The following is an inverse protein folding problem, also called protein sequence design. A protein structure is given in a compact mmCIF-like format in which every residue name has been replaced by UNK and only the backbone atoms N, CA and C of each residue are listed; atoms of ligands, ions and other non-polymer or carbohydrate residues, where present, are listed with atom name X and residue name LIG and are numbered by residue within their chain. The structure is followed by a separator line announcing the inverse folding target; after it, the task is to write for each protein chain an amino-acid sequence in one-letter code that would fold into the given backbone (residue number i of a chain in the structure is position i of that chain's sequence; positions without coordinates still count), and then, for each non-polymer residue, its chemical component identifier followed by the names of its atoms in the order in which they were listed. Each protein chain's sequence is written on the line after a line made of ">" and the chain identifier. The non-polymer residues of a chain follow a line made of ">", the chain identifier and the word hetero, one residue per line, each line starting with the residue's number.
data_IF_108706689004
#
_entry.id   IF_108706689004
#
_cell.length_a   1.000
_cell.length_b   1.000
_cell.length_c   1.000
_cell.angle_alpha   90.00
_cell.angle_beta   90.00
_cell.angle_gamma   90.00
#
_symmetry.space_group_name_H-M   'P 1'
#
loop_
_entity.id
_entity.type
_entity.pdbx_description
1 polymer ?
#
# COMPACT_ATOMS: atom_id res chain seq x y z
N UNK A 1 -35.99 -24.63 60.72
CA UNK A 1 -36.64 -25.16 59.22
C UNK A 1 -36.34 -24.24 58.39
N UNK A 2 -34.75 -25.33 57.33
CA UNK A 2 -34.55 -25.02 56.02
C UNK A 2 -35.19 -24.07 55.22
N UNK A 3 -35.58 -23.32 54.30
CA UNK A 3 -35.66 -22.93 52.95
C UNK A 3 -34.98 -22.09 52.51
N UNK A 4 -34.26 -22.74 51.76
CA UNK A 4 -32.94 -22.23 50.58
C UNK A 4 -34.10 -21.72 49.50
N UNK A 5 -33.89 -19.89 49.30
CA UNK A 5 -34.50 -19.92 48.02
C UNK A 5 -33.55 -19.22 47.33
N UNK A 6 -32.89 -20.42 46.23
CA UNK A 6 -31.97 -20.45 45.18
C UNK A 6 -32.73 -19.21 44.34
N UNK A 7 -31.68 -17.79 44.01
CA UNK A 7 -31.76 -17.04 42.46
C UNK A 7 -30.28 -16.97 42.00
N UNK A 8 -29.29 -17.94 41.28
CA UNK A 8 -28.31 -18.36 40.93
C UNK A 8 -28.49 -17.02 39.16
N UNK A 9 -27.91 -16.04 39.44
CA UNK A 9 -27.62 -15.33 38.36
C UNK A 9 -26.92 -16.21 37.15
N UNK A 10 -27.71 -17.00 36.47
CA UNK A 10 -27.12 -17.45 35.80
C UNK A 10 -26.30 -16.24 34.48
N UNK A 11 -24.84 -16.76 35.04
CA UNK A 11 -23.53 -15.81 34.19
C UNK A 11 -24.21 -16.28 32.85
N UNK A 12 -23.87 -15.76 31.73
CA UNK A 12 -24.20 -15.97 30.61
C UNK A 12 -22.26 -17.02 29.88
N UNK A 13 -22.69 -18.20 29.23
CA UNK A 13 -21.41 -18.82 29.04
C UNK A 13 -20.94 -18.06 28.22
N UNK A 14 -19.69 -17.92 28.28
CA UNK A 14 -18.54 -16.77 27.27
C UNK A 14 -18.76 -18.73 25.82
N UNK A 15 -18.59 -18.43 25.15
CA UNK A 15 -18.33 -18.67 24.17
C UNK A 15 -16.46 -19.78 23.99
N UNK A 16 -16.20 -20.51 24.00
CA UNK A 16 -14.77 -21.27 24.52
C UNK A 16 -13.87 -20.55 23.58
N UNK A 17 -12.78 -19.77 23.87
CA UNK A 17 -12.17 -18.85 23.06
C UNK A 17 -11.39 -20.16 22.54
N UNK A 18 -11.36 -20.00 21.26
CA UNK A 18 -10.19 -20.67 20.39
C UNK A 18 -9.15 -20.77 20.67
N UNK A 19 -8.68 -21.84 21.28
CA UNK A 19 -7.08 -22.36 22.20
C UNK A 19 -6.58 -21.68 21.00
N UNK A 20 -5.46 -20.92 21.13
CA UNK A 20 -4.11 -20.15 20.27
C UNK A 20 -3.18 -22.04 20.17
N UNK A 21 -3.63 -22.36 18.71
CA UNK A 21 -2.61 -23.81 18.56
C UNK A 21 -0.95 -23.36 18.77
N UNK A 22 -0.46 -23.96 19.43
CA UNK A 22 1.13 -23.66 19.41
C UNK A 22 1.50 -23.58 18.71
N UNK A 23 2.75 -22.26 18.18
CA UNK A 23 3.36 -22.28 17.56
C UNK A 23 4.36 -23.36 16.90
N UNK A 24 4.06 -23.61 15.53
CA UNK A 24 5.28 -25.04 15.28
C UNK A 24 6.53 -25.22 15.36
N UNK A 25 6.91 -25.79 15.82
CA UNK A 25 8.61 -26.21 16.01
C UNK A 25 9.59 -26.09 14.73
N UNK A 26 9.25 -24.68 13.80
CA UNK A 26 9.47 -24.94 12.37
C UNK A 26 10.63 -24.24 12.25
N UNK A 27 11.52 -23.87 13.01
CA UNK A 27 12.67 -23.11 13.21
C UNK A 27 13.73 -24.60 12.87
N UNK A 28 13.78 -25.95 13.31
CA UNK A 28 14.82 -27.10 12.79
C UNK A 28 14.50 -27.43 11.20
N UNK A 29 12.98 -27.71 11.19
CA UNK A 29 12.73 -27.89 9.78
C UNK A 29 12.79 -27.04 8.89
N UNK A 30 13.07 -25.44 9.06
CA UNK A 30 13.28 -24.62 8.23
C UNK A 30 15.28 -24.68 7.67
N UNK A 31 15.77 -25.02 8.76
CA UNK A 31 17.16 -25.18 9.10
C UNK A 31 17.81 -26.83 8.26
N UNK A 32 17.14 -27.81 8.41
CA UNK A 32 17.08 -28.84 7.65
C UNK A 32 16.88 -28.97 6.00
N UNK A 33 15.51 -28.05 5.39
CA UNK A 33 15.22 -27.37 4.56
C UNK A 33 16.22 -26.65 3.77
N UNK A 34 16.71 -25.59 4.58
CA UNK A 34 17.73 -24.62 4.00
C UNK A 34 18.83 -25.55 3.12
N UNK A 35 19.84 -26.40 4.34
CA UNK A 35 20.81 -27.09 3.60
C UNK A 35 20.69 -27.91 2.18
N UNK A 36 18.98 -28.86 2.07
CA UNK A 36 18.97 -28.98 1.10
C UNK A 36 18.14 -27.95 -0.05
N UNK A 37 17.86 -27.18 0.01
CA UNK A 37 17.62 -25.99 -1.00
C UNK A 37 18.83 -25.81 -1.65
N UNK A 38 19.95 -25.23 -0.57
CA UNK A 38 21.54 -24.99 -1.61
C UNK A 38 21.95 -25.62 -2.13
N UNK A 39 21.74 -27.40 -1.85
CA UNK A 39 22.04 -28.55 -2.87
C UNK A 39 21.51 -28.74 -4.63
N UNK A 40 20.13 -28.44 -4.06
CA UNK A 40 18.99 -27.98 -5.38
C UNK A 40 19.54 -26.68 -6.09
N UNK A 41 20.07 -25.73 -5.52
CA UNK A 41 20.38 -24.56 -6.26
C UNK A 41 21.59 -24.41 -6.93
N UNK A 42 22.17 -25.29 -6.70
CA UNK A 42 23.68 -25.54 -7.32
C UNK A 42 23.43 -26.53 -8.55
N UNK A 43 22.48 -27.03 -8.63
CA UNK A 43 22.09 -27.84 -9.70
C UNK A 43 20.92 -27.81 -10.81
N UNK A 44 20.26 -26.68 -10.24
CA UNK A 44 19.49 -26.04 -11.53
C UNK A 44 19.55 -25.01 -12.76
N UNK A 45 19.46 -25.19 -14.07
CA UNK A 45 19.63 -24.37 -14.56
C UNK A 45 19.10 -23.25 -14.87
N UNK A 46 19.87 -21.94 -15.01
CA UNK A 46 19.69 -20.67 -15.20
C UNK A 46 18.51 -19.67 -16.06
N UNK A 47 17.26 -21.27 -15.39
CA UNK A 47 15.74 -20.34 -15.80
C UNK A 47 14.81 -20.77 -14.66
N UNK A 48 14.95 -20.04 -13.42
CA UNK A 48 14.12 -19.40 -12.59
C UNK A 48 13.55 -18.39 -12.88
N UNK A 49 12.99 -17.92 -14.01
CA UNK A 49 11.76 -16.96 -14.56
C UNK A 49 10.68 -17.28 -13.38
N UNK A 50 10.92 -16.61 -12.52
CA UNK A 50 9.17 -16.64 -11.95
C UNK A 50 8.43 -16.02 -12.84
N UNK A 51 7.60 -17.51 -13.51
CA UNK A 51 6.50 -16.30 -14.34
C UNK A 51 6.01 -15.02 -13.75
N UNK A 52 6.20 -13.82 -14.40
CA UNK A 52 5.43 -12.53 -13.49
C UNK A 52 4.24 -12.86 -13.56
N UNK A 53 3.14 -12.86 -13.12
CA UNK A 53 1.83 -12.46 -13.24
C UNK A 53 1.61 -11.13 -13.16
N UNK A 54 1.66 -10.67 -14.58
CA UNK A 54 1.57 -9.27 -14.69
C UNK A 54 -0.28 -8.74 -14.32
N UNK A 55 -0.77 -9.68 -13.73
CA UNK A 55 -2.35 -9.48 -13.49
C UNK A 55 -2.68 -8.94 -12.51
N UNK A 56 -2.68 -7.60 -12.20
CA UNK A 56 -3.06 -6.42 -11.41
C UNK A 56 -4.55 -6.29 -11.38
N UNK A 57 -5.38 -7.33 -11.38
CA UNK A 57 -6.97 -7.36 -11.39
C UNK A 57 -7.34 -7.46 -10.09
N UNK A 58 -6.65 -8.24 -9.10
CA UNK A 58 -7.35 -8.04 -7.89
C UNK A 58 -7.37 -6.59 -7.43
N UNK A 59 -6.62 -5.81 -7.90
CA UNK A 59 -6.15 -4.77 -7.32
C UNK A 59 -7.43 -3.36 -8.05
N UNK A 60 -7.87 -3.81 -9.11
CA UNK A 60 -8.51 -3.24 -10.21
C UNK A 60 -10.29 -2.89 -9.38
N UNK A 61 -9.71 -0.88 -9.79
CA UNK A 61 -10.92 0.29 -8.84
C UNK A 61 -10.09 1.36 -8.97
N UNK A 62 -10.99 2.16 -7.96
CA UNK A 62 -10.71 3.51 -7.84
C UNK A 62 -10.36 3.55 -6.43
N UNK A 63 -9.17 4.89 -6.41
CA UNK A 63 -8.60 5.05 -4.86
C UNK A 63 -8.52 6.54 -5.06
N UNK A 64 -8.60 7.05 -3.65
CA UNK A 64 -7.87 8.33 -3.49
C UNK A 64 -6.68 8.09 -3.00
N UNK A 65 -5.70 9.60 -3.82
CA UNK A 65 -4.56 9.11 -3.62
C UNK A 65 -4.48 10.05 -3.04
N UNK A 66 -3.44 10.40 -1.90
CA UNK A 66 -3.08 11.24 -1.06
C UNK A 66 -1.57 11.83 -0.97
N UNK A 67 -1.59 12.63 -1.18
CA UNK A 67 0.51 13.24 -1.05
C UNK A 67 0.14 14.45 -0.44
N UNK A 68 1.69 15.18 0.67
CA UNK A 68 1.63 15.84 1.45
C UNK A 68 2.68 16.90 0.62
N UNK A 69 2.35 18.13 0.46
CA UNK A 69 3.83 19.51 0.18
C UNK A 69 3.52 19.94 1.36
N UNK A 70 5.07 19.60 1.69
CA UNK A 70 5.20 20.13 2.85
C UNK A 70 5.51 21.66 2.77
N UNK A 71 6.50 22.08 1.91
CA UNK A 71 6.28 23.41 1.68
C UNK A 71 5.62 24.49 1.46
N UNK A 72 4.27 23.44 0.72
CA UNK A 72 3.24 24.83 0.91
C UNK A 72 2.31 23.95 2.06
N UNK A 73 2.47 23.77 2.95
CA UNK A 73 1.83 23.14 4.14
C UNK A 73 0.03 22.76 3.60
N UNK A 74 0.23 21.89 2.50
CA UNK A 74 -1.10 21.10 1.59
C UNK A 74 -1.76 19.74 1.76
N UNK A 75 -2.34 18.91 1.59
CA UNK A 75 -2.54 17.89 1.18
C UNK A 75 -2.95 17.98 -0.44
N UNK A 76 -2.47 16.95 -1.07
CA UNK A 76 -3.24 16.81 -2.43
C UNK A 76 -4.12 15.74 -2.86
N UNK A 77 -5.34 15.56 -3.02
CA UNK A 77 -6.13 14.77 -2.94
C UNK A 77 -6.12 14.36 -4.71
N UNK A 78 -6.01 13.13 -5.05
CA UNK A 78 -5.96 12.93 -6.78
C UNK A 78 -7.06 11.50 -6.64
N UNK A 79 -7.07 11.60 -7.87
CA UNK A 79 -8.31 10.03 -8.16
C UNK A 79 -7.26 9.01 -8.78
N UNK A 80 -7.65 8.26 -8.53
CA UNK A 80 -6.59 7.19 -9.39
C UNK A 80 -7.32 5.97 -9.73
N UNK A 81 -7.18 5.32 -11.06
CA UNK A 81 -8.34 4.13 -11.45
C UNK A 81 -7.18 2.98 -12.13
N UNK A 82 -6.90 2.22 -11.28
CA UNK A 82 -6.70 0.54 -12.01
C UNK A 82 -7.04 -0.10 -12.68
N UNK A 83 -7.20 -0.28 -13.91
CA UNK A 83 -7.88 -1.17 -14.43
C UNK A 83 -7.44 -2.28 -14.75
N UNK A 84 -8.41 -3.27 -15.00
CA UNK A 84 -8.05 -4.82 -14.78
C UNK A 84 -6.92 -5.40 -15.86
N UNK A 85 -6.79 -4.76 -16.67
CA UNK A 85 -5.65 -4.92 -17.65
C UNK A 85 -4.46 -4.12 -17.43
N UNK A 86 -4.35 -3.45 -15.88
CA UNK A 86 -2.88 -2.91 -15.79
C UNK A 86 -2.98 -1.39 -16.18
N UNK A 87 -3.68 -1.02 -16.93
CA UNK A 87 -4.01 0.46 -17.40
C UNK A 87 -3.86 1.26 -16.03
N UNK A 88 -3.80 2.28 -15.70
CA UNK A 88 -3.47 3.42 -14.75
C UNK A 88 -3.93 4.57 -15.40
N UNK A 89 -4.60 5.23 -14.73
CA UNK A 89 -5.28 6.68 -15.11
C UNK A 89 -5.05 7.49 -14.05
N UNK A 90 -4.85 8.43 -13.62
CA UNK A 90 -4.28 9.34 -12.51
C UNK A 90 -5.30 10.64 -12.97
N UNK A 91 -6.48 11.26 -12.36
CA UNK A 91 -6.99 12.52 -12.49
C UNK A 91 -6.59 13.20 -11.14
N UNK A 92 -5.60 14.23 -11.84
CA UNK A 92 -5.78 15.49 -10.86
C UNK A 92 -5.82 16.79 -11.12
N UNK A 93 -6.12 17.64 -10.50
CA UNK A 93 -6.09 19.70 -10.85
C UNK A 93 -4.91 19.95 -11.52
N UNK A 94 -3.68 19.12 -11.58
CA UNK A 94 -2.83 19.25 -12.68
C UNK A 94 -3.04 18.78 -14.03
N UNK A 95 -3.84 17.77 -14.65
CA UNK A 95 -4.21 17.11 -15.56
C UNK A 95 -3.90 15.48 -15.15
N UNK A 96 -4.23 14.88 -16.28
CA UNK A 96 -4.11 13.62 -16.76
C UNK A 96 -3.18 12.99 -16.57
N UNK A 97 -2.61 11.86 -16.08
CA UNK A 97 -1.19 10.88 -15.91
C UNK A 97 -1.89 10.11 -16.91
N UNK A 98 -1.28 9.00 -17.27
CA UNK A 98 -1.61 7.36 -17.69
C UNK A 98 -0.41 6.61 -17.36
N UNK A 99 -0.77 5.92 -17.25
CA UNK A 99 0.60 4.56 -16.69
C UNK A 99 0.10 3.07 -16.82
N UNK A 100 0.93 2.82 -16.51
CA UNK A 100 0.71 1.21 -16.63
C UNK A 100 1.48 0.41 -15.17
N UNK A 101 0.94 -0.43 -14.82
CA UNK A 101 1.10 -1.10 -13.27
C UNK A 101 1.31 -2.44 -13.58
N UNK A 102 2.44 -2.77 -12.77
CA UNK A 102 2.99 -4.14 -12.72
C UNK A 102 3.56 -4.90 -11.53
N UNK A 103 3.85 -5.99 -11.53
CA UNK A 103 4.71 -6.77 -10.39
C UNK A 103 5.67 -6.69 -10.48
N UNK A 104 6.40 -5.69 -9.79
CA UNK A 104 8.12 -6.38 -9.34
C UNK A 104 7.89 -7.42 -8.20
N UNK A 105 8.69 -8.26 -8.49
CA UNK A 105 9.16 -9.35 -7.30
C UNK A 105 7.62 -9.70 -6.76
N UNK A 106 6.94 -9.99 -7.11
CA UNK A 106 5.58 -10.95 -7.15
C UNK A 106 4.35 -10.33 -5.86
N UNK A 107 5.29 -9.37 -5.34
CA UNK A 107 4.96 -8.60 -3.86
C UNK A 107 4.56 -7.26 -4.05
N UNK A 108 5.48 -6.29 -4.94
CA UNK A 108 5.05 -4.71 -5.30
C UNK A 108 4.67 -4.49 -6.69
N UNK A 109 3.86 -3.92 -6.37
CA UNK A 109 2.78 -3.19 -7.51
C UNK A 109 4.12 -1.90 -7.28
N UNK A 110 4.49 -1.63 -8.99
CA UNK A 110 5.25 -1.05 -9.61
C UNK A 110 4.06 0.10 -10.41
N UNK A 111 3.88 1.07 -10.50
CA UNK A 111 2.85 1.73 -11.30
C UNK A 111 3.89 2.91 -12.16
N UNK A 112 3.87 2.81 -13.39
CA UNK A 112 4.54 3.64 -14.27
C UNK A 112 3.87 4.82 -14.91
N UNK A 113 3.74 5.96 -14.95
CA UNK A 113 3.10 7.35 -15.03
C UNK A 113 3.56 7.91 -16.00
N UNK A 114 3.25 8.39 -16.76
CA UNK A 114 3.60 9.57 -17.56
C UNK A 114 3.08 10.57 -18.09
N UNK A 115 2.96 11.89 -17.83
CA UNK A 115 2.60 12.87 -18.56
C UNK A 115 2.53 12.96 -19.47
N UNK A 116 1.46 12.96 -20.15
CA UNK A 116 1.22 13.29 -21.60
C UNK A 116 0.90 14.58 -22.29
N UNK A 117 1.67 16.03 -21.71
CA UNK A 117 1.12 17.07 -22.03
C UNK A 117 2.29 17.93 -21.75
N UNK A 118 3.47 17.59 -20.75
CA UNK A 118 4.22 18.79 -20.61
C UNK A 118 5.60 17.74 -22.12
N UNK A 119 6.41 18.56 -22.59
CA UNK A 119 7.50 18.58 -23.50
C UNK A 119 8.83 17.85 -22.80
N UNK A 120 8.77 17.51 -21.74
CA UNK A 120 9.58 16.87 -21.00
C UNK A 120 8.69 15.42 -20.69
N UNK A 121 9.19 14.13 -20.78
CA UNK A 121 8.70 13.30 -19.97
C UNK A 121 8.86 12.73 -18.58
N UNK A 122 8.04 13.43 -17.60
CA UNK A 122 8.42 12.95 -16.26
C UNK A 122 8.15 11.42 -16.35
N UNK A 123 8.64 10.60 -16.14
CA UNK A 123 8.09 9.13 -15.41
C UNK A 123 8.07 9.77 -14.01
N UNK A 124 7.14 8.98 -13.69
CA UNK A 124 6.32 8.85 -12.44
C UNK A 124 6.62 7.14 -12.01
N UNK A 125 7.01 6.82 -11.10
CA UNK A 125 7.25 5.29 -10.28
C UNK A 125 6.43 5.35 -9.17
N UNK A 126 5.01 4.74 -8.90
CA UNK A 126 4.92 4.43 -7.30
C UNK A 126 4.99 2.89 -7.38
N UNK A 127 6.01 2.38 -6.68
CA UNK A 127 6.01 1.42 -5.85
C UNK A 127 4.82 1.01 -4.28
N UNK A 128 4.37 -0.06 -4.46
CA UNK A 128 3.84 -0.29 -3.09
C UNK A 128 3.82 -1.71 -2.84
N UNK A 129 3.74 -2.26 -1.45
CA UNK A 129 3.77 -3.75 -1.49
C UNK A 129 2.35 -4.19 -0.98
N UNK A 130 1.73 -4.87 -2.03
CA UNK A 130 0.51 -5.27 -2.24
C UNK A 130 0.52 -7.57 -1.90
N UNK A 131 0.27 -7.49 -1.07
CA UNK A 131 0.04 -8.88 -1.02
C UNK A 131 -0.77 -9.70 -1.47
N UNK A 132 -1.36 -10.60 -1.78
CA UNK A 132 -2.55 -11.02 -1.95
C UNK A 132 -3.60 -10.69 -1.95
N UNK A 133 -4.32 -9.52 -1.27
CA UNK A 133 -5.33 -9.21 -0.95
C UNK A 133 -5.90 -8.20 -2.01
N UNK A 134 -7.24 -9.07 -2.27
CA UNK A 134 -8.29 -8.16 -2.77
C UNK A 134 -8.82 -6.92 -2.66
N UNK A 135 -8.78 -6.02 -3.74
CA UNK A 135 -9.24 -4.30 -3.87
C UNK A 135 -10.20 -3.90 -2.51
N UNK A 136 -11.46 -4.83 -2.39
CA UNK A 136 -11.78 -4.79 -1.28
C UNK A 136 -11.54 -5.00 0.35
N UNK A 137 -10.18 -5.54 0.67
CA UNK A 137 -10.09 -6.21 1.49
C UNK A 137 -9.03 -5.89 1.89
N UNK A 138 -8.45 -4.09 1.28
CA UNK A 138 -7.50 -3.42 1.39
C UNK A 138 -8.09 -1.64 1.92
N UNK A 139 -7.45 -1.89 3.31
CA UNK A 139 -8.28 -0.11 3.77
C UNK A 139 -7.33 0.47 3.15
N UNK A 140 -5.52 0.29 2.93
CA UNK A 140 -5.31 1.43 2.42
C UNK A 140 -3.57 0.68 1.73
N UNK A 141 -3.25 1.60 0.95
CA UNK A 141 -1.96 1.46 0.30
C UNK A 141 -1.30 2.36 0.69
N UNK A 142 0.29 2.13 0.63
CA UNK A 142 0.96 2.86 1.29
C UNK A 142 2.38 2.88 0.36
N UNK A 143 2.53 4.06 -0.44
CA UNK A 143 3.24 4.09 -2.00
C UNK A 143 4.39 4.95 -1.77
N UNK A 144 5.82 4.33 -1.96
CA UNK A 144 6.58 5.32 -2.51
C UNK A 144 7.17 5.51 -3.91
N UNK A 145 6.49 7.20 -3.90
CA UNK A 145 6.93 7.74 -5.19
C UNK A 145 7.94 8.27 -5.47
N UNK A 146 8.76 7.79 -6.51
CA UNK A 146 9.74 8.32 -7.15
C UNK A 146 9.41 8.94 -8.38
N UNK A 147 10.08 10.64 -8.25
CA UNK A 147 9.79 11.50 -9.66
C UNK A 147 11.30 11.66 -9.88
N UNK A 148 11.12 12.47 -11.42
CA UNK A 148 12.51 13.39 -11.27
C UNK A 148 11.91 14.81 -11.73
N UNK A 149 12.57 15.41 -11.07
CA UNK A 149 11.94 16.78 -11.36
C UNK A 149 12.55 17.85 -13.27
N UNK A 150 12.33 19.01 -13.34
CA UNK A 150 12.68 19.16 -14.42
C UNK A 150 14.10 20.00 -14.53
N UNK A 151 14.68 19.84 -13.24
CA UNK A 151 16.64 19.57 -12.74
C UNK A 151 17.01 18.07 -13.24
N UNK A 152 16.20 17.45 -13.54
CA UNK A 152 16.86 15.90 -12.96
C UNK A 152 17.38 15.30 -11.74
N UNK A 153 16.68 15.94 -10.80
CA UNK A 153 16.76 15.73 -9.52
C UNK A 153 15.77 14.81 -9.25
N UNK A 154 16.16 13.29 -8.24
CA UNK A 154 15.37 12.17 -7.93
C UNK A 154 14.74 13.08 -6.41
N UNK A 155 13.32 12.84 -6.57
CA UNK A 155 12.77 13.19 -5.46
C UNK A 155 11.65 12.17 -5.01
N UNK A 156 12.14 11.08 -3.78
CA UNK A 156 11.32 10.27 -2.92
C UNK A 156 9.69 10.92 -2.38
N UNK A 157 8.77 10.65 -2.58
CA UNK A 157 7.44 11.02 -1.56
C UNK A 157 6.97 10.13 -1.00
N UNK A 158 6.15 9.96 -0.05
CA UNK A 158 5.39 8.49 0.53
C UNK A 158 3.92 9.68 0.73
N UNK A 159 3.34 8.25 -0.44
CA UNK A 159 1.42 8.42 -1.05
C UNK A 159 1.10 7.46 -0.16
N UNK A 160 -0.30 7.69 -0.15
CA UNK A 160 -1.62 6.88 0.14
C UNK A 160 -2.14 6.72 -0.46
N UNK A 161 -2.71 5.35 -0.79
CA UNK A 161 -4.27 5.03 -1.81
C UNK A 161 -4.96 5.35 -0.69
N UNK A 162 -6.01 4.83 -1.03
CA UNK A 162 -7.80 4.34 0.03
C UNK A 162 -8.57 4.22 -1.25
N UNK A 163 -8.46 2.58 -1.27
CA UNK A 163 -10.01 2.25 -1.78
C UNK A 163 -11.45 3.21 -1.53
N UNK A 164 -12.10 3.27 -2.70
CA UNK A 164 -13.42 3.95 -2.63
C UNK A 164 -14.04 3.36 -3.56
N UNK A 165 -15.51 3.44 -3.18
CA UNK A 165 -16.45 3.09 -4.54
C UNK A 165 -17.48 4.08 -4.57
N UNK A 166 -17.09 5.63 -3.74
CA UNK A 166 -17.92 6.83 -4.25
C UNK A 166 -17.66 7.40 -5.92
N UNK A 167 -18.94 7.76 -6.11
CA UNK A 167 -19.24 8.23 -7.62
C UNK A 167 -18.91 9.53 -7.67
N UNK A 168 -19.05 10.21 -6.75
CA UNK A 168 -18.73 12.01 -6.63
C UNK A 168 -17.35 12.49 -5.83
N UNK A 169 -16.04 11.28 -6.22
CA UNK A 169 -14.74 12.25 -5.40
C UNK A 169 -14.37 12.80 -6.91
N UNK A 170 -14.10 14.29 -6.50
CA UNK A 170 -13.22 15.44 -6.92
C UNK A 170 -11.85 15.28 -6.75
N UNK A 171 -10.81 15.47 -7.51
CA UNK A 171 -9.59 16.06 -7.03
C UNK A 171 -9.63 17.19 -6.48
N UNK A 172 -8.76 17.37 -5.03
CA UNK A 172 -8.87 18.60 -4.37
C UNK A 172 -7.61 19.08 -3.66
N UNK A 173 -7.48 20.30 -3.55
CA UNK A 173 -5.90 20.91 -2.72
C UNK A 173 -6.43 21.35 -1.47
N UNK A 174 -6.42 20.18 -0.15
CA UNK A 174 -6.96 20.31 1.23
C UNK A 174 -5.63 21.60 2.16
N UNK A 175 -5.81 22.62 2.33
CA UNK A 175 -4.83 22.91 3.18
C UNK A 175 -4.58 22.78 4.53
N UNK A 176 -3.37 22.55 5.29
CA UNK A 176 -3.48 22.03 6.55
C UNK A 176 -3.98 23.21 7.16
N UNK A 177 -5.03 22.34 8.52
CA UNK A 177 -5.44 23.79 9.38
C UNK A 177 -6.95 24.10 9.11
N UNK A 178 -7.61 23.55 7.82
CA UNK A 178 -8.23 24.02 7.33
C UNK A 178 -9.72 23.27 7.81
N UNK A 179 -10.97 23.42 7.36
CA UNK A 179 -11.91 22.67 7.97
C UNK A 179 -12.02 21.61 6.78
N UNK A 180 -11.52 21.33 6.15
CA UNK A 180 -11.66 20.33 5.01
C UNK A 180 -10.56 19.32 5.80
N UNK A 181 -8.84 19.62 6.00
CA UNK A 181 -8.33 19.25 6.59
C UNK A 181 -8.79 18.65 7.82
N UNK A 182 -9.53 18.91 9.00
CA UNK A 182 -10.23 18.56 10.15
C UNK A 182 -11.39 17.61 9.88
N UNK A 183 -12.21 17.23 8.63
CA UNK A 183 -12.87 16.37 8.33
C UNK A 183 -12.54 15.43 7.44
N UNK A 184 -11.19 15.31 6.88
CA UNK A 184 -10.30 14.56 6.66
C UNK A 184 -9.74 13.84 7.40
N UNK A 185 -9.15 14.64 8.64
CA UNK A 185 -8.30 13.71 9.70
C UNK A 185 -9.46 12.79 10.96
N UNK A 186 -10.53 13.44 11.01
CA UNK A 186 -11.97 12.52 11.66
C UNK A 186 -11.55 11.17 10.77
N UNK A 187 -11.93 11.42 9.62
CA UNK A 187 -12.14 10.07 8.69
C UNK A 187 -11.13 9.41 8.81
N UNK A 188 -9.87 9.56 8.73
CA UNK A 188 -8.58 8.70 8.49
C UNK A 188 -7.78 9.19 9.62
N UNK A 189 -7.51 9.20 10.60
CA UNK A 189 -7.02 9.69 11.66
C UNK A 189 -5.30 9.41 11.88
N UNK A 190 -4.95 8.31 10.96
CA UNK A 190 -3.59 7.98 10.51
C UNK A 190 -3.05 8.78 9.56
N UNK A 191 -3.69 9.51 8.48
CA UNK A 191 -3.60 9.71 6.60
C UNK A 191 -2.00 10.78 7.50
N UNK A 192 -2.23 11.87 7.78
CA UNK A 192 -1.16 12.54 7.96
C UNK A 192 -0.01 12.34 8.55
N UNK A 193 -0.01 11.66 9.58
CA UNK A 193 1.11 10.73 10.15
C UNK A 193 2.06 9.76 9.48
N UNK A 194 1.25 9.21 8.18
CA UNK A 194 1.58 8.29 7.29
C UNK A 194 2.55 9.04 6.01
N UNK A 195 1.33 10.14 5.89
CA UNK A 195 2.06 11.00 4.97
C UNK A 195 3.50 12.08 4.79
N UNK A 196 3.59 11.87 6.60
CA UNK A 196 4.54 12.55 6.93
C UNK A 196 5.95 11.75 7.69
N UNK A 197 5.39 10.56 7.14
CA UNK A 197 6.64 9.64 7.94
C UNK A 197 7.75 9.79 6.87
N UNK A 198 8.89 10.02 7.14
CA UNK A 198 10.33 10.57 6.45
C UNK A 198 10.86 9.32 5.68
N UNK A 199 11.26 9.39 4.14
CA UNK A 199 12.09 8.57 3.75
C UNK A 199 13.03 8.10 4.41
N UNK A 200 13.50 6.53 4.53
CA UNK A 200 14.55 6.08 4.82
C UNK A 200 15.43 6.95 4.07
N UNK A 201 16.30 7.84 4.67
CA UNK A 201 17.61 8.12 4.57
C UNK A 201 18.01 7.47 3.68
N UNK A 202 18.37 7.95 2.20
CA UNK A 202 19.55 6.90 1.77
C UNK A 202 20.90 7.19 2.37
N UNK A 203 21.13 6.09 3.67
CA UNK A 203 22.52 6.70 4.02
C UNK A 203 24.09 6.63 2.74
N UNK A 204 24.28 7.75 2.33
CA UNK A 204 25.36 8.02 1.58
C UNK A 204 26.77 7.18 2.27
N UNK A 205 27.07 6.14 2.95
CA UNK A 205 28.00 5.68 3.88
C UNK A 205 26.74 4.24 3.66
N UNK A 206 27.01 3.15 2.60
CA UNK A 206 27.34 1.32 3.07
C UNK A 206 27.93 1.32 3.93
N UNK A 207 27.16 0.79 5.11
CA UNK A 207 28.03 0.03 6.06
C UNK A 207 27.93 -0.84 6.30
N UNK A 208 29.29 -1.85 5.83
CA UNK A 208 28.74 -3.23 6.20
C UNK A 208 28.97 -3.68 7.38
#
# INVERSE_FOLDING_TARGET
>A
MKNDLFTSKKVPKLKPRRQQLPMPNDIQEYLQNAAELEKSLENSPEELIIGQNSNVRHLCGKYERYSLCESQKRIVKDIVTIYADGKVVIRSLEGIQKGIASYFMNSILAINLNILNDKDEIGTQLLMYVGRFEYKDIECLHAVCSTINSHNIPLARHEVLIPTNSLGILSEIIQIESQAFYKLNYKYPQLLRSLQARQLHTSNRISW
#
